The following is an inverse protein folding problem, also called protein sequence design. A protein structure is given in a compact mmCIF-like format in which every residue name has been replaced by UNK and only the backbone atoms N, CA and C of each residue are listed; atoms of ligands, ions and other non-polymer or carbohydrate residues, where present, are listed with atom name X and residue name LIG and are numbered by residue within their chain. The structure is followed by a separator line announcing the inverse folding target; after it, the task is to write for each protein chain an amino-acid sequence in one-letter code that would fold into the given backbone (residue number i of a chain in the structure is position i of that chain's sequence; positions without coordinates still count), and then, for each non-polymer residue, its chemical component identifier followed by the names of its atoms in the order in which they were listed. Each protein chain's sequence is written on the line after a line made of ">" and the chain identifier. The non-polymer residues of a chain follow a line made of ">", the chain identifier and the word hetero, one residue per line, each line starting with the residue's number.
data_IF_931370236440
#
_entry.id   IF_931370236440
#
_cell.length_a   1.000
_cell.length_b   1.000
_cell.length_c   1.000
_cell.angle_alpha   90.00
_cell.angle_beta   90.00
_cell.angle_gamma   90.00
#
_symmetry.space_group_name_H-M   'P 1'
#
loop_
_entity.id
_entity.type
_entity.pdbx_description
1 polymer ?
#
# COMPACT_ATOMS: atom_id res chain seq x y z
N UNK A 1 68.84 1.63 13.46
CA UNK A 1 67.55 0.57 12.95
C UNK A 1 66.24 0.93 13.58
N UNK A 2 65.48 0.91 12.66
CA UNK A 2 64.37 2.00 12.37
C UNK A 2 63.61 1.04 13.07
N UNK A 3 62.54 1.06 13.66
CA UNK A 3 61.45 0.57 14.41
C UNK A 3 60.57 -0.62 12.65
N UNK A 4 60.23 -1.68 13.24
CA UNK A 4 59.51 -2.77 12.32
C UNK A 4 58.34 -2.34 11.84
N UNK A 5 57.81 -2.53 10.51
CA UNK A 5 56.41 -1.86 10.50
C UNK A 5 55.20 -2.28 10.64
N UNK A 6 55.14 -3.59 12.06
CA UNK A 6 53.79 -3.90 13.38
C UNK A 6 53.64 -3.04 13.68
N UNK A 7 53.94 -2.02 13.87
CA UNK A 7 53.43 -0.37 14.52
C UNK A 7 52.62 0.93 13.86
N UNK A 8 52.78 0.12 12.73
CA UNK A 8 51.70 1.34 11.65
C UNK A 8 50.44 0.80 10.99
N UNK A 9 50.27 -0.36 11.59
CA UNK A 9 49.43 -1.31 11.15
C UNK A 9 47.73 -0.86 12.23
N UNK A 10 48.39 -0.71 13.33
CA UNK A 10 47.84 -0.67 14.63
C UNK A 10 47.20 0.56 14.79
N UNK A 11 47.85 1.57 14.14
CA UNK A 11 47.41 3.13 14.11
C UNK A 11 46.47 3.63 13.32
N UNK A 12 46.32 2.93 12.05
CA UNK A 12 45.34 2.86 10.90
C UNK A 12 44.06 2.21 11.37
N UNK A 13 43.96 1.53 12.40
CA UNK A 13 42.39 0.83 12.73
C UNK A 13 41.66 1.47 13.79
N UNK A 14 42.39 2.67 14.51
CA UNK A 14 41.46 4.00 15.00
C UNK A 14 40.91 4.40 14.71
N UNK A 15 40.96 5.46 12.93
CA UNK A 15 40.74 6.37 12.37
C UNK A 15 39.59 5.58 11.20
N UNK A 16 39.41 4.64 11.14
CA UNK A 16 37.79 3.90 10.57
C UNK A 16 36.86 3.70 10.78
N UNK A 17 36.99 4.43 12.38
CA UNK A 17 35.89 4.96 13.21
C UNK A 17 34.90 5.63 12.56
N UNK A 18 34.74 6.24 11.51
CA UNK A 18 34.18 7.66 10.89
C UNK A 18 33.94 7.46 9.64
N UNK A 19 33.71 6.58 9.20
CA UNK A 19 33.10 6.28 7.31
C UNK A 19 31.90 7.23 7.70
N UNK A 20 31.97 7.97 6.68
CA UNK A 20 31.53 9.35 6.58
C UNK A 20 30.14 8.63 6.25
N UNK A 21 28.80 8.02 6.75
CA UNK A 21 27.71 7.38 6.42
C UNK A 21 27.34 8.13 5.13
N UNK A 22 27.89 8.43 3.91
CA UNK A 22 27.21 9.46 2.73
C UNK A 22 25.85 9.40 2.48
N UNK A 23 25.03 10.18 3.24
CA UNK A 23 23.76 10.44 2.63
C UNK A 23 23.51 10.50 1.30
N UNK A 24 22.75 9.51 0.69
CA UNK A 24 22.70 9.48 -0.66
C UNK A 24 21.03 10.55 -1.15
N UNK A 25 21.89 11.25 -2.27
CA UNK A 25 21.35 11.82 -3.25
C UNK A 25 19.33 11.48 -3.24
N UNK A 26 18.30 12.08 -3.69
CA UNK A 26 17.13 11.68 -4.36
C UNK A 26 17.64 10.73 -5.27
N UNK A 27 18.11 11.32 -6.52
CA UNK A 27 18.51 10.79 -7.78
C UNK A 27 19.43 8.79 -7.38
N UNK A 28 20.35 9.30 -6.34
CA UNK A 28 21.09 8.13 -5.81
C UNK A 28 20.00 7.25 -5.42
N UNK A 29 19.01 7.29 -4.67
CA UNK A 29 18.08 6.77 -3.66
C UNK A 29 17.24 6.47 -4.89
N UNK A 30 16.60 7.13 -5.80
CA UNK A 30 15.76 6.36 -6.54
C UNK A 30 16.74 5.27 -8.15
N UNK A 31 17.54 5.67 -7.89
CA UNK A 31 18.01 4.45 -8.89
C UNK A 31 18.84 2.97 -7.95
N UNK A 32 18.63 3.38 -6.90
CA UNK A 32 19.34 2.30 -5.84
C UNK A 32 17.20 1.41 -5.73
N UNK A 33 16.11 2.45 -5.23
CA UNK A 33 15.02 1.63 -5.62
C UNK A 33 13.92 1.03 -6.92
N UNK A 34 14.67 1.49 -8.32
CA UNK A 34 14.64 0.84 -9.28
C UNK A 34 15.64 -0.88 -8.84
N UNK A 35 16.84 -0.68 -8.89
CA UNK A 35 17.84 -2.22 -8.79
C UNK A 35 16.74 -2.38 -7.50
N UNK A 36 16.33 -2.53 -6.80
CA UNK A 36 15.73 -3.26 -5.81
C UNK A 36 14.31 -3.14 -5.92
N UNK A 37 13.73 -3.10 -7.18
CA UNK A 37 12.38 -3.23 -7.75
C UNK A 37 12.85 -4.22 -8.73
N UNK A 38 14.02 -4.54 -9.23
CA UNK A 38 14.12 -5.37 -10.26
C UNK A 38 14.65 -7.11 -9.81
N UNK A 39 15.50 -6.61 -8.56
CA UNK A 39 15.58 -7.24 -7.71
C UNK A 39 14.74 -8.05 -6.41
N UNK A 40 13.30 -7.40 -7.12
CA UNK A 40 12.15 -8.44 -5.96
C UNK A 40 12.11 -7.71 -4.22
N UNK A 41 12.96 -6.84 -3.92
CA UNK A 41 13.86 -6.46 -2.53
C UNK A 41 12.99 -5.17 -2.28
N UNK A 42 11.54 -5.59 -2.30
CA UNK A 42 10.93 -4.08 -1.96
C UNK A 42 10.60 -3.39 -0.70
N UNK A 43 11.05 -4.37 0.46
CA UNK A 43 11.18 -3.11 1.80
C UNK A 43 12.24 -2.87 1.71
N UNK A 44 13.68 -2.71 1.26
CA UNK A 44 15.02 -1.78 1.03
C UNK A 44 14.70 -0.92 -0.05
N UNK A 45 13.82 -0.94 -1.04
CA UNK A 45 12.58 -0.39 -1.94
C UNK A 45 12.15 0.92 -1.53
N UNK A 46 11.15 0.20 -0.55
CA UNK A 46 10.37 1.57 0.27
C UNK A 46 11.34 2.10 1.36
N UNK A 47 12.44 1.31 1.94
CA UNK A 47 13.24 2.51 2.72
C UNK A 47 14.01 3.56 1.67
N UNK A 48 14.39 3.24 0.30
CA UNK A 48 15.05 4.28 -0.45
C UNK A 48 14.03 5.85 -0.34
N UNK A 49 12.41 4.82 -0.77
CA UNK A 49 11.51 5.92 -1.55
C UNK A 49 11.04 6.46 -0.17
N UNK A 50 10.90 6.10 1.13
CA UNK A 50 10.98 6.74 2.29
C UNK A 50 12.01 7.60 2.39
N UNK A 51 13.06 7.67 2.19
CA UNK A 51 14.16 8.72 2.45
C UNK A 51 13.86 10.12 1.20
N UNK A 52 13.54 9.51 -0.26
CA UNK A 52 13.22 10.36 -1.29
C UNK A 52 11.68 11.24 -0.29
N UNK A 53 11.07 10.80 -0.15
CA UNK A 53 9.66 11.12 0.42
C UNK A 53 10.03 12.22 1.53
N UNK A 54 10.62 12.04 2.12
CA UNK A 54 11.31 13.02 3.16
C UNK A 54 11.90 14.24 2.70
N UNK A 55 12.82 14.45 1.19
CA UNK A 55 12.67 15.21 0.49
C UNK A 55 12.20 16.62 0.99
N UNK A 56 12.80 17.91 0.86
CA UNK A 56 11.81 18.88 0.48
C UNK A 56 11.17 19.22 -0.76
N UNK A 57 11.22 18.86 -1.44
CA UNK A 57 10.74 18.77 -2.71
C UNK A 57 9.46 17.55 -3.05
N UNK A 58 8.38 18.11 -3.72
CA UNK A 58 6.96 17.25 -4.22
C UNK A 58 7.71 16.18 -5.40
N UNK A 59 7.59 15.34 -5.20
CA UNK A 59 7.55 13.99 -6.01
C UNK A 59 7.07 14.01 -7.02
N UNK A 60 8.22 13.99 -8.00
CA UNK A 60 7.66 13.65 -9.71
C UNK A 60 6.97 12.77 -9.70
N UNK A 61 5.89 12.08 -10.42
CA UNK A 61 5.32 10.90 -11.61
C UNK A 61 5.45 9.95 -11.45
N UNK A 62 7.13 9.88 -11.92
CA UNK A 62 8.10 8.71 -11.48
C UNK A 62 8.26 8.69 -10.38
N UNK A 63 8.48 8.96 -9.13
CA UNK A 63 8.98 9.03 -7.76
C UNK A 63 7.56 8.57 -6.88
N UNK A 64 6.51 8.95 -7.05
CA UNK A 64 5.30 9.09 -6.93
C UNK A 64 4.76 6.95 -6.95
N UNK A 65 5.14 6.95 -8.35
CA UNK A 65 5.08 5.73 -9.00
C UNK A 65 5.65 4.82 -8.06
N UNK A 66 7.62 4.43 -8.21
CA UNK A 66 8.22 4.09 -7.46
C UNK A 66 7.82 3.72 -5.88
N UNK A 67 7.40 4.61 -5.21
CA UNK A 67 6.94 5.28 -3.77
C UNK A 67 5.18 4.05 -3.71
N UNK A 68 4.76 4.18 -4.27
CA UNK A 68 3.71 3.26 -4.30
C UNK A 68 3.63 1.68 -4.63
N UNK A 69 4.62 1.27 -5.98
CA UNK A 69 5.13 -0.21 -6.10
C UNK A 69 5.66 -0.27 -4.99
N UNK A 70 6.48 0.37 -4.73
CA UNK A 70 7.58 -0.02 -3.15
C UNK A 70 6.94 -0.67 -1.95
N UNK A 71 5.85 -0.02 -1.38
CA UNK A 71 5.48 0.00 -0.06
C UNK A 71 3.82 -1.04 -0.76
N UNK A 72 3.41 -1.13 -1.83
CA UNK A 72 2.73 -2.38 -2.12
C UNK A 72 2.56 -3.41 -2.37
N UNK A 73 4.16 -3.83 -2.35
CA UNK A 73 5.12 -5.16 -2.49
C UNK A 73 4.77 -5.68 -1.12
N UNK A 74 5.66 -4.12 -0.16
CA UNK A 74 5.85 -4.92 1.19
C UNK A 74 4.69 -4.87 1.83
N UNK A 75 4.27 -4.16 1.65
CA UNK A 75 2.61 -4.55 2.64
C UNK A 75 1.59 -6.07 2.23
N UNK A 76 1.81 -5.92 1.06
CA UNK A 76 1.14 -6.85 0.06
C UNK A 76 1.39 -8.53 0.30
N UNK A 77 2.77 -8.88 0.52
CA UNK A 77 3.54 -9.65 0.89
C UNK A 77 3.45 -10.36 2.31
N UNK A 78 3.19 -9.19 3.54
CA UNK A 78 2.87 -9.23 4.82
C UNK A 78 1.20 -9.75 5.22
N UNK A 79 0.43 -9.12 4.12
CA UNK A 79 -0.85 -9.54 4.13
C UNK A 79 -1.52 -11.18 3.34
N UNK A 80 -0.48 -11.18 2.49
CA UNK A 80 -0.47 -12.73 2.32
C UNK A 80 -0.57 -13.40 3.04
N UNK A 81 1.01 -13.26 4.06
CA UNK A 81 1.47 -14.07 4.87
C UNK A 81 0.18 -14.35 6.16
N UNK A 82 -0.43 -13.39 6.61
CA UNK A 82 -0.99 -12.71 7.49
C UNK A 82 -2.49 -13.77 7.28
N UNK A 83 -3.03 -13.85 6.06
CA UNK A 83 -4.31 -14.42 5.90
C UNK A 83 -4.00 -16.02 5.70
N UNK A 84 -3.13 -16.96 5.67
CA UNK A 84 -2.70 -18.32 5.70
C UNK A 84 -2.21 -18.12 7.09
N UNK A 85 -1.17 -17.58 7.67
CA UNK A 85 -1.10 -17.70 9.25
C UNK A 85 -2.52 -17.67 10.18
N UNK A 86 -3.66 -16.39 10.20
CA UNK A 86 -4.87 -16.30 10.01
C UNK A 86 -5.54 -17.77 10.50
N UNK A 87 -5.78 -18.48 8.60
CA UNK A 87 -6.25 -19.59 8.86
C UNK A 87 -6.16 -21.11 9.12
N UNK A 88 -4.70 -21.14 9.54
CA UNK A 88 -3.78 -22.02 10.28
C UNK A 88 -3.96 -21.37 11.72
N UNK A 89 -3.97 -20.45 12.34
CA UNK A 89 -4.36 -19.96 13.56
C UNK A 89 -6.06 -20.82 14.50
N UNK A 90 -6.67 -20.34 13.08
CA UNK A 90 -8.45 -20.66 13.28
C UNK A 90 -8.41 -22.43 13.37
N UNK A 91 -7.88 -22.62 12.53
CA UNK A 91 -7.98 -24.40 12.05
C UNK A 91 -7.22 -25.36 13.14
N UNK A 92 -6.18 -25.24 14.05
CA UNK A 92 -5.34 -25.03 14.94
C UNK A 92 -6.49 -25.14 16.20
N UNK A 93 -6.88 -23.55 16.58
CA UNK A 93 -7.93 -23.25 17.49
C UNK A 93 -9.57 -24.41 17.78
N UNK A 94 -9.81 -25.05 16.62
CA UNK A 94 -11.48 -25.71 16.48
C UNK A 94 -10.84 -26.93 16.96
N UNK A 95 -9.40 -27.65 16.76
CA UNK A 95 -8.96 -29.06 17.08
C UNK A 95 -8.64 -29.53 18.74
N UNK A 96 -9.29 -29.54 19.32
CA UNK A 96 -9.45 -29.99 21.07
C UNK A 96 -8.02 -30.86 21.57
N UNK A 97 -6.92 -31.25 20.42
CA UNK A 97 -6.41 -32.07 21.47
C UNK A 97 -4.87 -31.66 21.99
N UNK A 98 -4.66 -32.50 22.63
CA UNK A 98 -3.31 -31.55 23.58
C UNK A 98 -2.81 -31.02 22.81
N UNK A 99 -1.64 -31.79 21.64
CA UNK A 99 -1.01 -31.18 20.31
C UNK A 99 -0.87 -30.00 19.94
N UNK A 100 -2.43 -29.92 19.75
CA UNK A 100 -2.81 -28.73 19.17
C UNK A 100 -3.18 -27.53 19.93
N UNK A 101 -3.11 -27.86 21.08
CA UNK A 101 -3.09 -26.40 21.60
C UNK A 101 -2.10 -25.65 22.05
N UNK A 102 -0.67 -26.51 21.78
CA UNK A 102 0.68 -25.80 22.26
C UNK A 102 0.96 -24.83 20.83
N UNK A 103 0.73 -25.51 19.65
CA UNK A 103 0.39 -25.46 18.18
C UNK A 103 -0.26 -24.29 18.05
N UNK A 104 -1.44 -23.80 18.58
CA UNK A 104 -2.44 -22.71 18.14
C UNK A 104 -1.49 -21.84 19.23
N UNK A 105 -0.89 -21.97 20.13
CA UNK A 105 -0.14 -20.92 20.79
C UNK A 105 1.26 -20.10 20.14
N UNK A 106 1.27 -21.34 19.53
CA UNK A 106 2.61 -20.77 18.51
C UNK A 106 1.83 -19.79 17.71
N UNK A 107 0.73 -20.37 16.49
CA UNK A 107 0.53 -20.11 15.41
C UNK A 107 -0.21 -18.44 15.83
N UNK A 108 -0.58 -18.22 17.30
CA UNK A 108 -1.36 -16.80 17.68
C UNK A 108 0.09 -15.78 17.99
N UNK A 109 0.71 -16.44 18.58
CA UNK A 109 2.02 -15.90 18.83
C UNK A 109 3.43 -14.68 17.40
N UNK A 110 2.84 -16.24 16.55
CA UNK A 110 3.36 -15.76 14.62
C UNK A 110 2.50 -14.53 14.28
N UNK A 111 1.21 -14.98 14.29
CA UNK A 111 0.22 -14.11 13.83
C UNK A 111 0.63 -13.06 14.25
N UNK A 112 0.82 -12.38 15.93
CA UNK A 112 0.57 -11.12 16.07
C UNK A 112 2.49 -10.32 15.78
N UNK A 113 3.02 -11.32 15.24
CA UNK A 113 4.57 -10.63 14.92
C UNK A 113 3.98 -10.09 13.51
N UNK A 114 3.36 -10.86 12.76
CA UNK A 114 3.46 -10.25 11.56
C UNK A 114 2.24 -8.90 11.51
N UNK A 115 1.17 -9.17 12.39
CA UNK A 115 0.46 -7.58 12.37
C UNK A 115 0.96 -6.53 12.85
N UNK A 116 2.26 -6.75 13.79
CA UNK A 116 2.91 -5.76 14.06
C UNK A 116 3.99 -5.23 12.97
N UNK A 117 4.33 -5.99 12.29
CA UNK A 117 5.01 -5.51 10.90
C UNK A 117 4.24 -5.11 10.09
N UNK A 118 3.08 -5.38 10.05
CA UNK A 118 1.97 -4.90 9.04
C UNK A 118 1.80 -3.63 9.52
N UNK A 119 1.42 -3.30 10.49
CA UNK A 119 1.15 -1.88 11.60
C UNK A 119 2.34 -1.27 11.12
N UNK A 120 3.60 -1.38 10.98
CA UNK A 120 4.77 -0.86 11.43
C UNK A 120 4.85 -0.03 9.90
N UNK A 121 4.71 -1.14 8.62
CA UNK A 121 4.68 -0.71 7.40
C UNK A 121 3.85 0.52 6.82
N UNK A 122 2.52 -0.18 8.08
CA UNK A 122 1.20 1.21 7.28
C UNK A 122 1.40 2.34 8.53
N UNK A 123 2.06 2.16 9.55
CA UNK A 123 2.45 3.71 10.25
C UNK A 123 3.75 4.40 9.51
N UNK A 124 4.21 3.97 9.13
CA UNK A 124 5.47 5.14 8.66
C UNK A 124 5.23 5.24 7.15
N UNK A 125 4.20 4.45 6.02
CA UNK A 125 3.88 5.37 5.02
C UNK A 125 2.79 6.26 5.25
N UNK A 126 1.68 6.26 6.25
CA UNK A 126 0.90 7.45 6.98
C UNK A 126 1.64 8.45 7.56
N UNK A 127 2.72 8.19 8.24
CA UNK A 127 3.66 9.26 8.86
C UNK A 127 3.88 10.15 7.37
N UNK A 128 4.58 9.45 6.68
CA UNK A 128 5.10 10.34 5.60
C UNK A 128 3.81 11.19 4.58
N UNK A 129 2.69 10.69 4.38
CA UNK A 129 1.88 10.92 3.40
C UNK A 129 1.07 12.40 4.35
N UNK A 130 0.63 12.01 6.16
CA UNK A 130 0.45 13.10 6.66
C UNK A 130 1.22 14.27 6.67
N UNK A 131 2.54 13.84 7.50
CA UNK A 131 3.72 14.71 7.67
C UNK A 131 4.32 15.64 6.29
N UNK A 132 4.28 15.24 5.08
CA UNK A 132 5.13 15.89 4.25
C UNK A 132 4.18 16.05 2.65
N UNK A 133 4.10 14.49 2.51
CA UNK A 133 3.42 14.24 0.89
C UNK A 133 2.31 15.11 0.49
N UNK A 134 1.46 14.67 1.48
CA UNK A 134 0.00 15.58 1.12
C UNK A 134 -0.44 17.07 1.21
N UNK A 135 0.40 17.66 2.13
CA UNK A 135 0.73 19.00 2.40
C UNK A 135 1.60 19.58 0.62
N UNK A 136 2.50 19.03 0.38
CA UNK A 136 3.14 19.08 -0.98
C UNK A 136 2.18 19.28 -2.54
N UNK A 137 1.14 18.49 -2.29
CA UNK A 137 0.94 17.78 -3.58
C UNK A 137 0.43 19.00 -4.39
N UNK A 138 0.90 19.70 -4.80
CA UNK A 138 -0.41 20.71 -5.64
C UNK A 138 -1.30 20.53 -6.76
N UNK A 139 -1.05 19.51 -7.53
CA UNK A 139 -1.98 18.88 -8.73
C UNK A 139 -3.22 17.97 -8.31
N UNK A 140 -4.07 17.84 -8.62
CA UNK A 140 -5.44 17.21 -8.89
C UNK A 140 -5.04 15.56 -8.82
N UNK A 141 -3.90 15.45 -9.77
CA UNK A 141 -3.33 13.70 -9.69
C UNK A 141 -2.50 13.69 -8.42
N UNK A 142 -1.69 14.63 -8.18
CA UNK A 142 -1.19 14.24 -6.57
C UNK A 142 -1.89 14.42 -5.39
N UNK A 143 -2.92 15.21 -5.51
CA UNK A 143 -3.62 15.33 -3.97
C UNK A 143 -4.65 13.53 -4.08
N UNK A 144 -5.16 13.03 -5.37
CA UNK A 144 -5.86 12.07 -5.40
C UNK A 144 -5.17 10.99 -5.10
N UNK A 145 -3.89 10.96 -5.70
CA UNK A 145 -3.15 9.54 -5.41
C UNK A 145 -2.93 9.10 -4.46
N UNK A 146 -2.57 10.44 -3.56
CA UNK A 146 -2.25 10.64 -1.88
C UNK A 146 -3.31 10.09 -0.94
N UNK A 147 -4.06 10.60 -1.09
CA UNK A 147 -5.32 10.62 -0.17
C UNK A 147 -5.95 9.30 -0.72
N UNK A 148 -6.10 8.55 -1.30
CA UNK A 148 -6.20 7.18 -1.72
C UNK A 148 -5.22 6.42 -1.35
N UNK A 149 -3.78 6.82 -1.57
CA UNK A 149 -3.08 5.95 -0.77
C UNK A 149 -2.93 5.57 0.30
N UNK A 150 -3.66 6.78 1.29
CA UNK A 150 -3.77 7.29 2.78
C UNK A 150 -5.27 6.24 3.52
N UNK A 151 -5.84 6.04 2.30
CA UNK A 151 -7.23 5.57 2.51
C UNK A 151 -6.72 3.60 2.34
N UNK A 152 -5.96 3.61 0.82
CA UNK A 152 -5.41 1.94 1.18
C UNK A 152 -4.99 1.46 2.82
N UNK A 153 -3.89 2.22 2.86
CA UNK A 153 -3.09 2.03 4.30
C UNK A 153 -4.34 1.85 5.23
N UNK A 154 -4.98 3.11 5.59
CA UNK A 154 -6.14 2.26 6.73
C UNK A 154 -7.09 1.54 6.67
N UNK A 155 -7.41 1.13 5.01
CA UNK A 155 -8.05 0.25 4.83
C UNK A 155 -7.29 -1.45 5.10
N UNK A 156 -6.12 -1.27 5.04
CA UNK A 156 -5.26 -2.59 5.48
C UNK A 156 -4.72 -2.58 7.00
N UNK A 157 -4.95 -1.45 7.75
CA UNK A 157 -5.06 -1.78 9.26
C UNK A 157 -6.57 -1.94 9.52
N UNK A 158 -7.72 -1.82 9.21
CA UNK A 158 -8.65 -2.16 9.43
C UNK A 158 -9.14 -3.57 9.10
N UNK A 159 -8.27 -4.66 7.95
CA UNK A 159 -8.23 -6.07 7.85
C UNK A 159 -7.99 -6.52 9.23
N UNK A 160 -6.94 -6.48 9.64
CA UNK A 160 -6.25 -7.29 10.67
C UNK A 160 -6.27 -6.30 12.55
N UNK A 161 -6.91 -5.18 12.73
CA UNK A 161 -7.87 -4.38 14.14
C UNK A 161 -8.84 -6.08 14.17
N UNK A 162 -9.34 -5.05 15.22
CA UNK A 162 -10.58 -5.75 15.69
C UNK A 162 -10.92 -4.46 16.55
N UNK A 163 -12.14 -4.64 17.01
CA UNK A 163 -12.94 -3.77 18.11
C UNK A 163 -13.19 -2.54 17.33
N UNK A 164 -12.68 -1.12 18.74
CA UNK A 164 -12.54 0.05 18.34
C UNK A 164 -11.20 0.61 17.31
N UNK A 165 -9.93 -0.43 17.22
CA UNK A 165 -9.23 0.02 16.48
C UNK A 165 -9.84 -0.34 14.75
N UNK A 166 -10.28 -1.45 14.53
CA UNK A 166 -10.64 -1.77 13.42
C UNK A 166 -11.85 -0.40 12.66
N UNK A 167 -12.83 0.49 14.32
CA UNK A 167 -13.77 0.71 13.29
C UNK A 167 -12.93 2.46 13.18
N UNK A 168 -12.20 2.57 14.11
CA UNK A 168 -11.33 3.94 14.53
C UNK A 168 -10.62 3.98 12.53
N UNK A 169 -9.66 2.78 12.07
CA UNK A 169 -9.38 2.51 10.83
C UNK A 169 -10.24 2.72 9.58
N UNK A 170 -11.23 2.30 9.89
CA UNK A 170 -12.13 1.98 8.82
C UNK A 170 -12.88 3.35 8.61
N UNK A 171 -13.04 3.94 9.52
CA UNK A 171 -13.37 5.71 9.40
C UNK A 171 -12.08 6.67 9.08
N UNK A 172 -11.11 6.28 9.29
CA UNK A 172 -9.76 7.11 8.80
C UNK A 172 -9.90 6.79 7.09
N UNK A 173 -10.40 5.70 6.31
CA UNK A 173 -10.42 5.50 5.53
C UNK A 173 -11.13 5.76 4.55
N UNK A 174 -12.24 5.62 5.18
CA UNK A 174 -13.88 6.29 4.50
C UNK A 174 -13.42 8.02 4.52
N UNK A 175 -13.24 8.73 5.47
CA UNK A 175 -12.80 10.42 5.24
C UNK A 175 -11.66 10.18 4.08
N UNK A 176 -10.76 9.63 3.85
CA UNK A 176 -9.40 9.61 2.80
C UNK A 176 -10.28 9.56 2.00
N UNK A 177 -10.51 8.24 1.44
CA UNK A 177 -11.58 8.43 0.44
C UNK A 177 -12.48 9.13 -0.34
N UNK A 178 -13.33 9.62 0.76
CA UNK A 178 -14.01 10.56 0.40
C UNK A 178 -13.39 11.93 -0.45
N UNK A 179 -12.20 12.30 0.30
CA UNK A 179 -11.39 13.62 0.39
C UNK A 179 -11.11 13.48 -0.86
N UNK A 180 -10.34 11.80 -1.41
CA UNK A 180 -10.00 11.46 -2.87
C UNK A 180 -10.53 11.91 -3.89
N UNK A 181 -12.24 11.07 -3.56
CA UNK A 181 -13.51 11.40 -4.11
C UNK A 181 -13.88 12.88 -4.88
N UNK A 182 -13.59 13.66 -3.82
CA UNK A 182 -14.34 14.93 -3.92
C UNK A 182 -13.49 15.97 -5.40
N UNK A 183 -11.78 16.09 -4.61
CA UNK A 183 -10.84 16.28 -5.90
C UNK A 183 -10.60 15.28 -6.85
N UNK A 184 -10.91 14.26 -7.07
CA UNK A 184 -11.05 13.43 -8.46
C UNK A 184 -12.32 13.88 -9.25
N UNK A 185 -13.36 14.07 -8.62
CA UNK A 185 -14.97 14.76 -9.54
C UNK A 185 -14.38 15.90 -9.81
N UNK A 186 -13.40 16.68 -9.47
CA UNK A 186 -13.14 17.84 -9.40
C UNK A 186 -12.38 18.42 -10.86
N UNK A 187 -11.31 17.26 -10.20
CA UNK A 187 -10.14 17.79 -11.40
C UNK A 187 -9.68 16.87 -12.26
N UNK A 188 -10.33 15.69 -12.07
CA UNK A 188 -10.03 14.22 -13.14
C UNK A 188 -11.01 13.75 -14.23
N UNK A 189 -10.76 14.11 -15.48
CA UNK A 189 -12.15 13.23 -16.58
C UNK A 189 -12.32 11.94 -15.60
N UNK A 190 -13.35 11.30 -16.29
CA UNK A 190 -13.78 10.04 -15.52
C UNK A 190 -12.87 8.65 -16.43
N UNK A 191 -12.12 9.19 -17.46
CA UNK A 191 -11.44 7.51 -17.88
C UNK A 191 -10.03 7.90 -17.02
N UNK A 192 -9.73 8.72 -16.35
CA UNK A 192 -8.70 9.23 -16.25
C UNK A 192 -8.10 7.67 -15.25
N UNK A 193 -6.73 7.32 -15.26
CA UNK A 193 -6.43 6.16 -14.14
C UNK A 193 -6.62 6.00 -12.94
N UNK A 194 -6.15 7.56 -12.40
CA UNK A 194 -5.75 7.35 -10.84
C UNK A 194 -7.69 7.32 -10.54
N UNK A 195 -8.48 8.24 -11.20
CA UNK A 195 -9.91 8.59 -10.88
C UNK A 195 -10.50 6.94 -10.84
N UNK A 196 -10.57 6.10 -12.06
CA UNK A 196 -10.77 4.78 -11.77
C UNK A 196 -9.99 3.73 -11.12
N UNK A 197 -9.09 3.84 -10.47
CA UNK A 197 -8.38 3.19 -9.15
C UNK A 197 -8.67 3.63 -8.19
N UNK A 198 -9.05 4.78 -7.58
CA UNK A 198 -9.60 5.24 -6.72
C UNK A 198 -11.72 4.63 -6.28
N UNK A 199 -11.80 4.34 -7.36
CA UNK A 199 -13.37 3.82 -7.28
C UNK A 199 -13.56 2.66 -7.34
N UNK A 200 -12.32 1.99 -7.96
CA UNK A 200 -11.88 0.55 -7.40
C UNK A 200 -11.71 0.09 -6.15
N UNK A 201 -10.88 0.72 -5.63
CA UNK A 201 -10.63 0.87 -4.16
C UNK A 201 -11.10 1.26 -3.25
N UNK A 202 -12.38 1.64 -3.02
CA UNK A 202 -13.06 2.47 -2.74
C UNK A 202 -14.33 1.41 -2.77
N UNK A 203 -14.82 0.80 -3.80
CA UNK A 203 -15.62 -0.25 -3.49
C UNK A 203 -15.43 -1.39 -3.26
N UNK A 204 -14.00 -1.89 -3.14
CA UNK A 204 -13.56 -2.79 -2.48
C UNK A 204 -13.65 -2.83 -1.05
N UNK A 205 -13.42 -1.61 -0.82
CA UNK A 205 -13.45 -1.04 0.98
C UNK A 205 -14.56 -1.20 1.36
N UNK A 206 -15.88 -0.55 0.60
CA UNK A 206 -17.39 -0.76 1.13
C UNK A 206 -17.82 -2.01 0.82
N UNK A 207 -17.31 -2.92 0.18
CA UNK A 207 -17.63 -4.12 0.20
C UNK A 207 -17.25 -5.31 1.23
N UNK A 208 -15.97 -5.34 1.39
CA UNK A 208 -14.90 -6.49 2.24
C UNK A 208 -15.26 -5.37 3.88
N UNK A 209 -15.06 -4.39 4.15
CA UNK A 209 -14.58 -3.65 5.10
C UNK A 209 -16.01 -3.01 5.57
N UNK A 210 -16.82 -2.54 5.31
CA UNK A 210 -17.91 -1.71 5.83
C UNK A 210 -19.10 -2.86 5.80
N UNK A 211 -18.90 -4.12 4.58
CA UNK A 211 -20.21 -4.78 4.58
C UNK A 211 -21.17 -3.90 3.93
N UNK A 212 -21.06 -2.98 3.13
CA UNK A 212 -22.19 -2.86 2.13
C UNK A 212 -22.03 -2.67 0.76
N UNK A 213 -22.49 -3.99 0.39
CA UNK A 213 -22.31 -4.18 -0.95
C UNK A 213 -22.63 -4.32 -1.96
N UNK A 214 -24.45 -3.19 -1.52
CA UNK A 214 -25.30 -2.82 -2.89
C UNK A 214 -24.66 -1.55 -3.22
N UNK A 215 -23.69 -0.50 -1.88
CA UNK A 215 -22.99 0.62 -2.70
C UNK A 215 -21.96 0.44 -3.06
N UNK A 216 -21.02 -0.59 -2.96
CA UNK A 216 -19.83 -1.04 -3.70
C UNK A 216 -20.20 -1.34 -5.17
N UNK A 217 -21.53 -1.70 -5.24
CA UNK A 217 -21.88 -2.46 -6.63
C UNK A 217 -22.11 -1.63 -7.22
N UNK A 218 -22.81 -0.40 -6.73
CA UNK A 218 -23.43 0.45 -7.63
C UNK A 218 -22.61 1.41 -7.97
N UNK A 219 -21.58 1.98 -7.10
CA UNK A 219 -19.96 2.80 -7.42
C UNK A 219 -19.65 2.10 -8.48
N UNK A 220 -18.95 0.65 -8.10
CA UNK A 220 -18.33 0.03 -9.55
C UNK A 220 -18.91 0.11 -10.53
N UNK A 221 -20.32 0.04 -10.94
CA UNK A 221 -21.29 0.05 -11.87
C UNK A 221 -21.31 1.77 -12.36
N UNK A 222 -21.32 2.23 -11.62
CA UNK A 222 -21.44 3.87 -12.50
C UNK A 222 -20.09 3.92 -12.99
N UNK A 223 -18.87 3.86 -12.30
CA UNK A 223 -17.71 4.33 -12.41
C UNK A 223 -17.01 3.57 -13.73
N UNK A 224 -17.92 2.57 -14.50
CA UNK A 224 -17.48 1.75 -15.24
C UNK A 224 -18.16 2.32 -16.26
N UNK A 225 -19.67 2.48 -16.18
CA UNK A 225 -20.05 2.92 -16.86
C UNK A 225 -19.77 4.63 -17.56
N UNK A 226 -19.56 5.20 -16.57
CA UNK A 226 -19.28 6.75 -17.21
C UNK A 226 -17.65 6.87 -17.78
N UNK A 227 -16.96 5.70 -17.43
CA UNK A 227 -15.98 5.35 -18.26
C UNK A 227 -15.97 5.21 -19.88
N UNK A 228 -16.86 4.34 -19.94
CA UNK A 228 -17.27 3.58 -21.36
C UNK A 228 -18.23 4.52 -22.15
N UNK A 229 -18.68 5.30 -21.66
CA UNK A 229 -19.47 6.57 -22.37
C UNK A 229 -18.44 7.86 -22.89
N UNK A 230 -17.31 7.93 -22.22
CA UNK A 230 -16.36 8.41 -22.78
C UNK A 230 -14.79 7.92 -22.63
N UNK A 231 -15.00 6.35 -22.98
CA UNK A 231 -13.79 5.68 -23.68
C UNK A 231 -12.71 6.33 -25.22
N UNK A 232 -13.81 6.74 -25.89
CA UNK A 232 -13.35 7.07 -27.26
C UNK A 232 -12.46 8.38 -27.33
N UNK A 233 -12.77 9.23 -25.96
CA UNK A 233 -11.85 10.31 -25.74
C UNK A 233 -10.74 10.06 -25.28
N UNK A 234 -10.33 9.16 -24.61
CA UNK A 234 -8.95 9.01 -23.81
C UNK A 234 -8.12 8.78 -24.72
N UNK A 235 -6.65 9.68 -23.96
CA UNK A 235 -5.45 10.00 -24.92
C UNK A 235 -4.60 8.53 -25.03
N UNK A 236 -4.25 7.87 -26.15
CA UNK A 236 -3.36 7.27 -26.14
C UNK A 236 -2.59 5.90 -25.38
N UNK A 237 -2.05 7.30 -24.76
CA UNK A 237 -0.95 7.26 -23.53
C UNK A 237 -2.03 6.58 -21.93
N UNK A 238 -2.91 6.68 -22.04
CA UNK A 238 -3.48 6.45 -20.88
C UNK A 238 -4.65 5.16 -20.73
N UNK A 239 -5.12 5.06 -22.48
CA UNK A 239 -5.78 4.20 -22.47
C UNK A 239 -5.69 2.89 -22.36
N UNK A 240 -4.32 2.26 -22.25
CA UNK A 240 -4.60 1.05 -21.91
C UNK A 240 -4.39 0.48 -20.58
N UNK A 241 -4.11 2.07 -19.76
CA UNK A 241 -4.32 1.99 -18.27
C UNK A 241 -5.15 2.21 -17.69
N UNK A 242 -6.33 2.76 -18.27
CA UNK A 242 -7.95 3.08 -17.96
C UNK A 242 -8.47 1.79 -18.37
N UNK A 243 -8.51 1.17 -19.99
CA UNK A 243 -9.30 -0.37 -19.95
C UNK A 243 -8.51 -1.49 -19.00
N UNK A 244 -7.40 -1.62 -18.78
CA UNK A 244 -7.41 -2.47 -17.67
C UNK A 244 -7.80 -2.38 -16.18
N UNK A 245 -7.82 -1.12 -15.74
CA UNK A 245 -8.91 -1.22 -14.69
C UNK A 245 -10.41 -0.87 -14.48
N UNK A 246 -11.17 -0.59 -15.93
CA UNK A 246 -12.22 -1.12 -15.99
C UNK A 246 -12.27 -2.50 -16.01
N UNK A 247 -11.56 -3.06 -17.02
CA UNK A 247 -11.57 -4.78 -16.42
C UNK A 247 -11.46 -5.30 -15.44
N UNK A 248 -10.97 -4.70 -14.47
CA UNK A 248 -11.11 -5.15 -12.61
C UNK A 248 -11.99 -4.67 -12.07
N UNK A 249 -12.66 -3.43 -12.22
CA UNK A 249 -14.11 -3.05 -12.27
C UNK A 249 -14.88 -3.89 -12.44
N UNK A 250 -14.98 -4.65 -13.77
CA UNK A 250 -15.95 -5.98 -14.37
C UNK A 250 -15.80 -7.07 -13.26
N UNK A 251 -14.59 -7.01 -13.21
CA UNK A 251 -14.20 -8.39 -12.37
C UNK A 251 -14.82 -8.74 -11.12
N UNK A 252 -14.79 -7.58 -10.33
CA UNK A 252 -15.05 -7.34 -9.23
C UNK A 252 -17.11 -7.17 -9.14
N UNK A 253 -17.38 -6.74 -10.11
CA UNK A 253 -18.78 -6.81 -10.28
C UNK A 253 -19.46 -7.81 -10.55
N UNK A 254 -18.80 -8.74 -11.51
CA UNK A 254 -19.22 -10.09 -12.03
C UNK A 254 -18.86 -11.57 -10.67
N UNK A 255 -17.95 -10.79 -9.71
CA UNK A 255 -17.78 -11.66 -8.57
C UNK A 255 -19.09 -11.51 -7.71
N UNK A 256 -19.46 -10.22 -7.11
CA UNK A 256 -20.01 -9.77 -6.54
C UNK A 256 -21.66 -10.45 -6.67
N UNK A 257 -21.91 -10.18 -7.73
CA UNK A 257 -23.17 -10.46 -8.14
C UNK A 257 -23.63 -11.67 -8.24
N UNK A 258 -22.63 -12.73 -8.47
CA UNK A 258 -22.70 -14.06 -8.14
C UNK A 258 -22.56 -14.47 -6.71
N UNK A 259 -21.88 -13.80 -5.79
CA UNK A 259 -22.23 -13.99 -4.40
C UNK A 259 -23.70 -13.94 -4.04
N UNK A 260 -24.05 -12.44 -4.86
CA UNK A 260 -25.63 -12.15 -4.05
C UNK A 260 -26.46 -12.82 -4.42
N UNK A 261 -26.64 -13.66 -5.60
CA UNK A 261 -27.44 -14.85 -6.46
C UNK A 261 -27.23 -16.06 -5.23
N UNK A 262 -25.71 -16.54 -4.95
CA UNK A 262 -25.85 -17.74 -4.10
C UNK A 262 -26.29 -17.72 -2.59
N UNK A 263 -26.12 -16.30 -2.18
CA UNK A 263 -26.78 -16.12 -0.83
C UNK A 263 -28.47 -15.92 -0.41
N UNK A 264 -29.26 -16.61 -1.55
CA UNK A 264 -30.55 -16.38 -1.62
C UNK A 264 -30.74 -17.87 -1.48
N UNK A 265 -30.38 -18.81 -1.87
CA UNK A 265 -30.56 -20.37 -1.64
C UNK A 265 -30.30 -20.70 0.03
#
# INVERSE_FOLDING_TARGET
>A
MPPREKDVYFATRLLVGCADLRCLTADEQCSEAKLAEQAERYDEMADHMKNVGNADSELSVEERNLLSVAYKNTVGSRRAAWRIITSVMQKLGKETTKGNTENAAYAKEYCKKVEDELQSICDTILALLDGKLIAKASSGESKVFYQKMKADYYRYIAEFRDGDAKSSAAEKARQAYQEAEDVAKKDLAVTHPIRLGLALNYSVFMYEVLGNPDDACKMARTAFEDAIAELDNVAEDSYKDSTLIMQLLRDNLTLWTSDQEGGQA
#
